data_IF_527038438061
#
_entry.id   IF_527038438061
#
_cell.length_a   1.000
_cell.length_b   1.000
_cell.length_c   1.000
_cell.angle_alpha   90.00
_cell.angle_beta   90.00
_cell.angle_gamma   90.00
#
_symmetry.space_group_name_H-M   'P 1'
#
loop_
_entity.id
_entity.type
_entity.pdbx_description
1 polymer ?
#
# COMPACT_ATOMS: atom_id res chain seq x y z
N UNK A 1 -3.91 65.94 13.65
CA UNK A 1 -3.28 65.01 12.92
C UNK A 1 -2.07 65.33 12.06
N UNK A 2 -0.55 65.13 13.38
CA UNK A 2 0.56 65.68 12.11
C UNK A 2 0.62 65.12 10.70
N UNK A 3 0.60 65.55 10.17
CA UNK A 3 1.15 64.98 8.64
C UNK A 3 2.54 64.79 8.64
N UNK A 4 3.32 63.26 8.31
CA UNK A 4 4.40 62.74 7.70
C UNK A 4 4.89 63.95 7.04
N UNK A 5 6.47 64.39 7.50
CA UNK A 5 7.07 65.23 6.04
C UNK A 5 7.78 63.86 5.69
N UNK A 6 7.63 64.84 4.36
CA UNK A 6 8.76 64.23 3.21
C UNK A 6 10.04 63.39 3.49
N UNK A 7 10.61 63.68 4.44
CA UNK A 7 12.22 63.34 5.21
C UNK A 7 11.77 61.94 5.97
N UNK A 8 10.69 61.86 7.00
CA UNK A 8 10.17 60.86 7.38
C UNK A 8 9.40 59.71 6.97
N UNK A 9 8.59 60.12 5.78
CA UNK A 9 8.27 59.08 4.50
C UNK A 9 8.90 58.34 4.13
N UNK A 10 10.06 59.01 3.27
CA UNK A 10 11.57 58.76 3.10
C UNK A 10 12.50 57.58 3.57
N UNK A 11 11.93 57.78 4.72
CA UNK A 11 13.06 56.76 5.94
C UNK A 11 12.21 55.63 6.15
N UNK A 12 11.22 55.87 6.26
CA UNK A 12 10.05 55.07 6.82
C UNK A 12 9.57 53.69 5.65
N UNK A 13 9.53 54.67 4.14
CA UNK A 13 9.58 53.77 3.22
C UNK A 13 10.99 52.71 3.42
N UNK A 14 12.00 53.32 3.24
CA UNK A 14 13.41 52.95 2.91
C UNK A 14 13.53 51.94 4.43
N UNK A 15 13.13 52.16 5.24
CA UNK A 15 13.31 51.09 6.11
C UNK A 15 12.47 49.86 6.37
N UNK A 16 11.23 49.78 5.60
CA UNK A 16 10.38 48.80 4.86
C UNK A 16 10.82 48.23 4.18
N UNK A 17 11.35 48.81 3.04
CA UNK A 17 12.09 48.14 2.00
C UNK A 17 12.86 47.42 2.03
N UNK A 18 13.81 47.62 3.32
CA UNK A 18 15.32 46.99 3.80
C UNK A 18 14.86 45.74 4.45
N UNK A 19 13.04 46.19 5.38
CA UNK A 19 13.06 44.84 6.64
C UNK A 19 12.19 43.56 5.35
N UNK A 20 11.69 44.24 4.23
CA UNK A 20 10.47 43.13 3.30
C UNK A 20 11.83 42.33 2.29
N UNK A 21 13.51 43.11 2.20
CA UNK A 21 14.47 42.23 1.46
C UNK A 21 14.84 41.59 2.31
N UNK A 22 14.79 41.87 3.54
CA UNK A 22 15.83 40.72 4.20
C UNK A 22 14.66 39.46 4.65
N UNK A 23 13.65 39.93 5.05
CA UNK A 23 12.75 38.62 5.02
C UNK A 23 12.75 37.72 4.05
N UNK A 24 12.52 38.21 2.50
CA UNK A 24 12.46 37.71 1.19
C UNK A 24 13.74 36.77 1.21
N UNK A 25 14.60 37.50 1.66
CA UNK A 25 16.20 36.71 1.40
C UNK A 25 16.27 35.72 2.48
N UNK A 26 16.11 36.01 3.38
CA UNK A 26 16.01 34.67 4.28
C UNK A 26 15.03 33.99 4.28
N UNK A 27 13.70 34.11 3.95
CA UNK A 27 12.86 33.17 3.08
C UNK A 27 13.36 32.23 1.87
N UNK A 28 14.29 32.96 1.15
CA UNK A 28 14.46 32.24 -0.30
C UNK A 28 15.86 31.32 0.21
N UNK A 29 17.05 32.09 1.32
CA UNK A 29 17.76 31.47 1.85
C UNK A 29 17.85 29.87 2.39
N UNK A 30 16.52 30.35 3.38
CA UNK A 30 16.45 28.86 3.98
C UNK A 30 15.50 28.30 3.51
N UNK A 31 14.90 28.58 2.17
CA UNK A 31 13.90 27.90 1.31
C UNK A 31 14.97 26.33 1.15
N UNK A 32 14.74 25.46 1.76
CA UNK A 32 15.55 24.09 1.40
C UNK A 32 14.56 23.36 0.38
N UNK A 33 15.19 23.14 -0.78
CA UNK A 33 14.20 22.18 -1.87
C UNK A 33 14.63 21.13 -2.06
N UNK A 34 16.04 20.97 -1.22
CA UNK A 34 16.59 19.10 -1.13
C UNK A 34 15.56 18.64 -0.17
N UNK A 35 15.10 17.54 -0.89
CA UNK A 35 14.89 16.40 0.13
C UNK A 35 15.60 16.01 0.94
N UNK A 36 15.34 16.04 2.59
CA UNK A 36 16.02 15.85 3.68
C UNK A 36 17.08 14.65 3.04
N UNK A 37 18.34 15.23 3.60
CA UNK A 37 19.83 13.89 3.62
C UNK A 37 19.09 13.06 4.37
N UNK A 38 18.70 11.80 3.55
CA UNK A 38 18.71 10.03 4.26
C UNK A 38 20.15 10.40 5.01
N UNK A 39 20.11 9.45 5.96
CA UNK A 39 21.32 8.97 6.39
C UNK A 39 21.64 7.38 5.56
N UNK A 40 22.15 7.53 4.58
CA UNK A 40 22.51 6.63 4.19
C UNK A 40 22.81 5.13 4.49
N UNK A 41 21.52 4.43 3.93
CA UNK A 41 21.79 3.12 4.24
C UNK A 41 22.82 2.68 3.96
N UNK A 42 23.77 1.88 4.14
CA UNK A 42 25.10 1.68 3.70
C UNK A 42 24.89 0.66 2.53
N UNK A 43 24.23 0.09 1.94
CA UNK A 43 23.72 -0.72 1.12
C UNK A 43 22.52 -0.67 0.26
N UNK A 44 22.65 0.27 -0.75
CA UNK A 44 21.70 0.55 -1.61
C UNK A 44 21.51 -1.06 -2.16
N UNK A 45 20.13 -1.44 -2.42
CA UNK A 45 19.95 -2.99 -2.99
C UNK A 45 19.10 -2.69 -4.61
N UNK A 46 19.40 -3.71 -5.37
CA UNK A 46 19.31 -3.24 -6.76
C UNK A 46 17.63 -3.70 -6.78
N UNK A 47 16.47 -4.28 -5.71
CA UNK A 47 15.59 -4.15 -5.48
C UNK A 47 15.25 -5.44 -4.20
N UNK A 48 14.06 -5.84 -4.76
CA UNK A 48 13.46 -7.12 -3.74
C UNK A 48 13.29 -8.04 -3.92
N UNK A 49 13.55 -9.06 -2.69
CA UNK A 49 13.45 -10.86 -3.22
C UNK A 49 12.15 -10.70 -4.50
N UNK A 50 11.80 -11.73 -5.41
CA UNK A 50 10.81 -12.10 -5.99
C UNK A 50 9.94 -13.10 -5.40
N UNK A 51 8.97 -13.14 -4.93
CA UNK A 51 8.29 -14.05 -4.31
C UNK A 51 6.91 -14.67 -5.10
N UNK A 52 7.16 -14.44 -6.42
CA UNK A 52 6.35 -15.04 -7.36
C UNK A 52 6.19 -16.36 -7.27
N UNK A 53 5.39 -17.00 -7.75
CA UNK A 53 5.81 -18.33 -8.34
C UNK A 53 5.23 -18.51 -9.95
N UNK A 54 5.81 -19.41 -9.91
CA UNK A 54 5.84 -19.93 -11.80
C UNK A 54 4.30 -20.04 -11.66
N UNK A 55 3.56 -19.97 -12.75
CA UNK A 55 2.39 -20.20 -13.39
C UNK A 55 2.65 -22.17 -13.79
N UNK A 56 1.43 -23.00 -12.69
CA UNK A 56 1.76 -24.31 -12.72
C UNK A 56 0.35 -24.96 -13.28
N UNK A 57 -0.31 -23.97 -13.88
CA UNK A 57 -1.34 -24.34 -14.89
C UNK A 57 -2.97 -24.28 -13.88
N UNK A 58 -2.75 -24.00 -12.81
CA UNK A 58 -4.32 -24.22 -12.00
C UNK A 58 -4.21 -22.41 -11.79
N UNK A 59 -5.76 -22.18 -11.55
CA UNK A 59 -6.43 -20.94 -11.86
C UNK A 59 -5.41 -20.09 -10.96
N UNK A 60 -5.60 -18.65 -11.72
CA UNK A 60 -5.05 -17.22 -11.38
C UNK A 60 -5.15 -16.92 -10.57
N UNK A 61 -6.81 -16.60 -10.48
CA UNK A 61 -7.74 -15.50 -9.29
C UNK A 61 -8.84 -16.51 -9.39
N UNK A 62 -9.26 -15.81 -8.19
CA UNK A 62 -10.42 -16.35 -7.93
C UNK A 62 -11.45 -15.36 -7.31
N UNK A 63 -12.41 -15.18 -7.25
CA UNK A 63 -13.53 -14.18 -7.03
C UNK A 63 -15.23 -14.96 -6.47
N UNK A 64 -14.57 -14.86 -4.99
CA UNK A 64 -15.75 -15.46 -3.74
C UNK A 64 -16.94 -14.48 -3.69
N UNK A 65 -17.83 -14.75 -3.35
CA UNK A 65 -19.21 -13.43 -3.06
C UNK A 65 -20.18 -14.10 -1.47
N UNK A 66 -19.96 -13.23 -0.50
CA UNK A 66 -20.53 -13.65 0.83
C UNK A 66 -20.18 -12.72 1.68
N UNK A 67 -20.45 -12.62 2.52
CA UNK A 67 -20.10 -11.55 3.86
C UNK A 67 -19.19 -11.71 5.12
N UNK A 68 -18.94 -13.63 4.88
CA UNK A 68 -18.25 -13.29 6.37
C UNK A 68 -16.47 -14.02 5.40
N UNK A 69 -15.67 -12.90 6.34
CA UNK A 69 -14.28 -13.13 5.34
C UNK A 69 -13.76 -14.17 5.43
N UNK A 70 -14.02 -14.84 7.02
CA UNK A 70 -13.10 -16.16 7.20
C UNK A 70 -13.49 -17.47 6.24
N UNK A 71 -14.76 -17.42 5.84
CA UNK A 71 -15.21 -18.36 4.69
C UNK A 71 -14.98 -17.67 3.54
N UNK A 72 -14.82 -16.78 2.91
CA UNK A 72 -14.43 -16.15 1.51
C UNK A 72 -13.27 -16.52 1.15
N UNK A 73 -12.08 -16.14 2.25
CA UNK A 73 -10.74 -16.80 2.26
C UNK A 73 -10.35 -18.07 1.68
N UNK A 74 -11.31 -18.91 2.90
CA UNK A 74 -11.14 -20.60 3.00
C UNK A 74 -11.72 -20.90 1.80
N UNK A 75 -12.82 -20.42 0.60
CA UNK A 75 -13.10 -20.71 -0.18
C UNK A 75 -12.53 -20.29 -1.89
N UNK A 76 -12.44 -18.96 -1.51
CA UNK A 76 -11.50 -18.65 -2.68
C UNK A 76 -9.98 -18.86 -2.66
N UNK A 77 -9.31 -19.15 -1.96
CA UNK A 77 -7.60 -20.05 -1.21
C UNK A 77 -8.31 -21.46 -2.03
N UNK A 78 -9.52 -21.96 -1.20
CA UNK A 78 -9.63 -23.36 -1.84
C UNK A 78 -9.78 -23.60 -3.34
N UNK A 79 -10.39 -22.69 -4.29
CA UNK A 79 -10.42 -22.27 -5.12
C UNK A 79 -9.01 -22.06 -6.14
N UNK A 80 -7.95 -21.64 -5.76
CA UNK A 80 -6.79 -21.26 -6.26
C UNK A 80 -5.82 -22.68 -6.03
N UNK A 81 -6.46 -23.83 -5.35
CA UNK A 81 -5.52 -25.42 -5.18
C UNK A 81 -5.23 -25.00 -3.62
N UNK A 82 -5.53 -24.42 -2.93
CA UNK A 82 -5.55 -24.31 -1.19
C UNK A 82 -3.97 -23.13 -0.82
N UNK A 83 -3.93 -23.24 0.16
CA UNK A 83 -2.58 -22.18 0.78
C UNK A 83 -1.91 -23.27 0.78
N UNK A 84 -1.55 -24.48 0.88
CA UNK A 84 -0.18 -25.50 0.85
C UNK A 84 0.34 -25.02 -0.52
N UNK A 85 -0.68 -24.52 -1.75
CA UNK A 85 -0.24 -23.94 -2.89
C UNK A 85 1.07 -22.93 -2.81
N UNK A 86 0.72 -21.66 -1.74
CA UNK A 86 1.43 -20.70 -1.80
C UNK A 86 2.66 -20.95 -1.06
N UNK A 87 2.05 -21.49 0.51
CA UNK A 87 2.85 -21.45 1.37
C UNK A 87 3.10 -23.29 2.06
N UNK A 88 4.70 -23.38 2.03
CA UNK A 88 5.52 -24.35 2.25
C UNK A 88 5.53 -24.53 3.76
N UNK A 89 5.63 -26.50 4.41
CA UNK A 89 5.70 -26.41 5.75
C UNK A 89 7.37 -25.60 5.84
N UNK A 90 7.31 -24.65 6.94
CA UNK A 90 8.78 -24.09 7.25
C UNK A 90 8.99 -22.77 6.75
N UNK A 91 7.76 -22.26 5.72
CA UNK A 91 8.25 -21.20 5.22
C UNK A 91 8.03 -19.92 6.68
N UNK A 92 8.95 -19.16 6.30
CA UNK A 92 8.37 -17.71 6.69
C UNK A 92 8.05 -17.08 5.97
N UNK A 93 6.52 -16.94 6.33
CA UNK A 93 5.40 -15.66 5.53
C UNK A 93 5.28 -14.74 6.35
N UNK A 94 5.22 -13.42 5.10
CA UNK A 94 5.02 -12.29 5.68
C UNK A 94 3.48 -11.35 4.81
N UNK A 95 2.69 -11.49 6.00
CA UNK A 95 1.77 -10.80 5.71
C UNK A 95 1.63 -8.86 5.13
N UNK A 96 1.71 -8.67 4.40
CA UNK A 96 1.80 -7.23 3.92
C UNK A 96 -0.13 -6.18 4.20
N UNK A 97 -0.32 -5.91 5.40
CA UNK A 97 -1.52 -5.43 5.56
C UNK A 97 -2.06 -3.85 4.94
N UNK A 98 -3.12 -3.40 5.10
CA UNK A 98 -3.34 -1.69 4.90
C UNK A 98 -3.46 -1.50 6.43
N UNK A 99 -2.01 -0.55 7.12
CA UNK A 99 -2.82 -0.27 8.44
C UNK A 99 -2.12 1.25 8.56
N UNK A 100 -2.47 2.18 7.03
CA UNK A 100 -2.14 3.00 6.83
C UNK A 100 -2.19 4.18 8.23
N UNK A 101 -3.97 3.78 8.36
CA UNK A 101 -3.82 4.68 9.85
C UNK A 101 -4.85 4.42 10.56
N UNK A 102 -4.81 5.45 11.90
CA UNK A 102 -5.59 4.93 13.13
C UNK A 102 -6.72 4.64 13.35
N UNK A 103 -7.34 4.07 12.38
CA UNK A 103 -9.32 3.91 12.07
C UNK A 103 -9.52 2.61 12.59
N UNK A 104 -10.89 2.91 13.08
CA UNK A 104 -11.36 1.49 13.50
C UNK A 104 -12.23 0.99 12.37
N UNK A 105 -12.05 -0.39 12.16
CA UNK A 105 -12.51 -1.23 10.73
C UNK A 105 -13.80 -1.24 10.24
N UNK A 106 -15.19 -0.21 11.02
CA UNK A 106 -16.11 -0.02 10.55
C UNK A 106 -15.96 1.14 9.65
N UNK A 107 -14.93 1.70 9.44
CA UNK A 107 -14.69 2.55 8.21
C UNK A 107 -13.91 2.16 6.96
N UNK A 108 -13.37 0.97 7.26
CA UNK A 108 -12.49 0.19 6.03
C UNK A 108 -12.03 0.95 5.37
N UNK A 109 -10.86 1.62 6.28
CA UNK A 109 -9.99 2.95 5.93
C UNK A 109 -8.97 1.41 5.54
N UNK A 110 -9.08 0.50 6.44
CA UNK A 110 -7.47 -0.48 6.56
C UNK A 110 -7.37 -1.82 6.37
N UNK A 111 -6.92 -2.78 6.45
CA UNK A 111 -7.30 -4.00 6.66
C UNK A 111 -8.07 -4.66 7.27
N UNK A 112 -9.35 -5.49 6.98
CA UNK A 112 -10.02 -6.01 8.41
C UNK A 112 -9.46 -6.35 9.30
N UNK A 113 -9.37 -6.81 10.26
CA UNK A 113 -9.01 -7.75 10.78
C UNK A 113 -9.24 -9.61 11.35
N UNK A 114 -10.68 -9.31 10.97
CA UNK A 114 -11.12 -10.96 10.52
C UNK A 114 -10.05 -11.25 9.31
N UNK A 115 -10.09 -10.75 8.28
CA UNK A 115 -9.44 -11.38 7.14
C UNK A 115 -8.21 -11.64 7.56
N UNK A 116 -7.25 -10.94 8.23
CA UNK A 116 -5.74 -11.03 8.81
C UNK A 116 -5.59 -12.02 9.61
N UNK A 117 -6.63 -11.96 10.51
CA UNK A 117 -6.94 -13.62 11.64
C UNK A 117 -7.44 -14.95 10.37
N UNK A 118 -8.01 -14.97 9.59
CA UNK A 118 -7.92 -15.65 8.76
C UNK A 118 -6.92 -16.09 7.65
N UNK A 119 -6.61 -15.24 7.21
CA UNK A 119 -5.25 -15.46 6.41
C UNK A 119 -3.60 -16.21 7.25
N UNK A 120 -4.03 -15.25 8.44
CA UNK A 120 -2.69 -16.30 9.18
C UNK A 120 -2.85 -17.23 9.72
N UNK A 121 -4.00 -17.67 10.00
CA UNK A 121 -4.20 -18.92 10.42
C UNK A 121 -4.18 -20.16 9.12
N UNK A 122 -4.62 -19.80 8.19
CA UNK A 122 -4.27 -20.46 6.66
C UNK A 122 -3.18 -20.68 6.50
N UNK A 123 -2.23 -19.89 6.82
CA UNK A 123 -0.44 -20.26 6.90
C UNK A 123 -0.44 -21.00 7.68
N UNK A 124 -0.06 -20.99 8.85
CA UNK A 124 -0.03 -21.90 9.88
C UNK A 124 -0.58 -23.24 9.31
N UNK A 125 -1.85 -23.39 8.86
CA UNK A 125 -2.69 -24.63 9.01
C UNK A 125 -2.00 -25.40 7.39
N UNK A 126 -1.67 -24.68 6.73
CA UNK A 126 -0.01 -24.95 5.49
C UNK A 126 1.14 -25.19 6.14
N UNK A 127 1.57 -25.15 7.38
CA UNK A 127 2.67 -25.42 7.78
C UNK A 127 3.59 -24.45 8.21
N UNK A 128 3.44 -23.11 7.88
CA UNK A 128 4.05 -22.14 8.38
C UNK A 128 4.99 -22.16 9.51
N UNK A 129 6.24 -21.76 9.59
CA UNK A 129 6.90 -22.09 10.73
C UNK A 129 6.60 -20.40 11.18
N UNK A 130 6.88 -19.17 10.87
CA UNK A 130 6.70 -17.84 11.02
C UNK A 130 5.57 -17.40 10.29
N UNK A 131 4.85 -16.36 11.30
CA UNK A 131 3.98 -15.41 10.13
C UNK A 131 4.32 -14.08 10.54
N UNK A 132 4.13 -13.12 9.79
CA UNK A 132 4.67 -12.16 10.17
C UNK A 132 3.81 -10.48 9.64
N UNK A 133 3.11 -10.04 10.48
CA UNK A 133 2.37 -9.26 9.75
C UNK A 133 3.10 -7.56 9.81
N UNK A 134 3.00 -7.05 8.82
CA UNK A 134 3.57 -5.74 8.84
C UNK A 134 3.05 -4.71 7.99
N UNK A 135 3.24 -3.64 7.97
CA UNK A 135 3.16 -2.02 7.17
C UNK A 135 4.11 -1.02 8.07
N UNK A 136 4.29 -0.24 6.64
CA UNK A 136 4.83 1.19 7.18
C UNK A 136 3.59 2.71 7.09
N UNK A 137 3.20 2.55 8.19
CA UNK A 137 1.91 3.76 8.44
C UNK A 137 1.83 5.08 8.26
N UNK A 138 1.14 5.99 7.75
CA UNK A 138 1.20 7.22 7.63
C UNK A 138 0.95 7.69 9.25
N UNK A 139 0.11 7.33 10.25
CA UNK A 139 0.07 7.47 11.39
C UNK A 139 1.00 6.74 12.33
N UNK A 140 1.04 7.10 13.99
CA UNK A 140 2.06 6.23 14.85
C UNK A 140 1.36 4.60 14.24
N UNK A 141 2.64 3.74 13.80
CA UNK A 141 2.66 2.52 13.68
C UNK A 141 1.65 1.54 14.93
N UNK A 142 2.25 1.88 16.16
CA UNK A 142 1.96 1.51 17.19
C UNK A 142 0.35 1.38 17.48
N UNK A 143 -0.22 2.87 17.07
CA UNK A 143 -1.41 3.28 17.02
C UNK A 143 -2.52 2.22 16.22
N UNK A 144 -1.90 2.71 15.13
CA UNK A 144 -2.59 2.24 13.99
C UNK A 144 -2.43 0.56 13.92
N UNK A 145 -1.61 -0.51 14.49
CA UNK A 145 -1.75 -1.92 14.73
C UNK A 145 -2.86 -1.85 15.87
N UNK A 146 -3.12 -0.81 16.79
CA UNK A 146 -3.49 -1.32 17.86
C UNK A 146 -5.21 -0.60 17.58
N UNK A 147 -5.22 0.51 17.09
CA UNK A 147 -6.71 1.12 17.01
C UNK A 147 -7.45 0.17 15.51
N UNK A 148 -6.94 -0.58 14.55
CA UNK A 148 -7.32 -0.92 13.89
C UNK A 148 -7.97 -2.21 14.03
N UNK A 149 -7.09 -3.00 14.91
CA UNK A 149 -7.71 -4.53 15.54
C UNK A 149 -6.36 -5.26 14.66
N UNK A 150 -5.75 -5.01 13.85
CA UNK A 150 -5.12 -5.64 13.22
C UNK A 150 -3.86 -6.02 14.25
N UNK A 151 -3.31 -5.86 14.66
CA UNK A 151 -2.43 -6.09 15.81
C UNK A 151 -2.92 -7.49 16.75
N UNK A 152 -3.35 -7.00 17.30
CA UNK A 152 -4.28 -8.31 18.41
C UNK A 152 -4.99 -9.39 17.66
N UNK A 153 -5.57 -9.27 16.28
CA UNK A 153 -6.14 -9.76 15.56
C UNK A 153 -5.00 -10.92 14.76
N UNK A 154 -3.73 -10.36 14.36
CA UNK A 154 -2.12 -11.53 13.80
C UNK A 154 -2.22 -11.63 15.58
N UNK A 155 -1.98 -11.28 16.57
CA UNK A 155 -1.29 -12.21 17.43
C UNK A 155 -2.52 -12.87 17.93
N UNK A 156 -3.68 -13.25 17.98
CA UNK A 156 -4.48 -14.13 18.52
C UNK A 156 -4.53 -15.59 17.57
N UNK A 157 -4.06 -15.23 16.28
CA UNK A 157 -3.97 -15.78 15.24
C UNK A 157 -2.66 -16.72 15.53
N UNK A 158 -1.97 -16.28 16.30
CA UNK A 158 -0.50 -17.09 15.98
C UNK A 158 0.99 -16.08 15.61
N UNK A 159 0.35 -15.12 14.83
CA UNK A 159 0.84 -14.52 13.86
C UNK A 159 2.13 -13.42 15.30
N UNK A 160 3.03 -12.80 14.73
CA UNK A 160 3.56 -11.36 15.27
C UNK A 160 3.28 -10.61 14.48
N UNK A 161 3.66 -9.49 15.04
CA UNK A 161 3.60 -7.75 14.28
C UNK A 161 4.82 -7.28 13.97
N UNK A 162 5.24 -7.36 13.35
CA UNK A 162 6.48 -6.44 12.96
C UNK A 162 6.43 -4.96 12.67
N UNK A 163 6.28 -4.04 13.57
CA UNK A 163 6.62 -2.89 13.29
C UNK A 163 7.73 -2.02 13.07
N UNK A 164 7.70 -1.04 11.97
CA UNK A 164 8.72 -0.38 11.03
C UNK A 164 9.69 0.31 12.42
N UNK A 165 11.24 -0.04 12.21
CA UNK A 165 11.92 0.40 12.93
C UNK A 165 12.81 1.16 11.82
N UNK A 166 13.78 2.53 12.31
CA UNK A 166 14.55 3.26 11.53
C UNK A 166 15.98 2.09 10.86
N UNK A 167 16.24 1.00 11.70
CA UNK A 167 17.06 0.53 11.18
C UNK A 167 16.90 -0.91 10.30
N UNK A 168 15.49 -1.06 10.04
CA UNK A 168 14.83 -2.16 9.19
C UNK A 168 14.68 -1.52 7.70
N UNK A 169 14.94 -0.07 7.55
CA UNK A 169 14.45 0.67 6.05
C UNK A 169 16.58 0.40 5.58
N UNK A 170 16.31 0.05 3.92
CA UNK A 170 17.45 -0.17 3.35
C UNK A 170 17.40 1.04 1.96
N UNK A 171 18.03 1.45 1.78
CA UNK A 171 18.34 2.09 0.18
C UNK A 171 18.00 0.99 -0.66
N UNK A 172 16.65 1.43 -1.67
CA UNK A 172 16.55 0.58 -2.98
C UNK A 172 16.29 1.23 -4.30
N UNK A 173 16.81 0.71 -5.01
CA UNK A 173 17.17 1.29 -6.72
C UNK A 173 16.52 -0.06 -7.36
N UNK A 174 15.38 1.00 -8.17
CA UNK A 174 14.71 -0.10 -8.58
C UNK A 174 15.42 0.06 -10.23
N UNK A 175 15.80 -1.08 -10.81
CA UNK A 175 16.43 -1.23 -12.16
C UNK A 175 15.63 -0.64 -13.18
N UNK A 176 15.95 0.66 -13.99
CA UNK A 176 15.60 0.92 -15.21
C UNK A 176 13.65 2.14 -14.66
N UNK A 177 13.91 2.09 -13.16
CA UNK A 177 13.15 3.17 -12.49
C UNK A 177 13.51 4.45 -12.74
N UNK A 178 11.96 5.74 -12.12
CA UNK A 178 12.21 6.72 -12.43
C UNK A 178 12.06 7.60 -10.85
N UNK A 179 11.36 6.99 -10.28
CA UNK A 179 11.29 7.66 -8.90
C UNK A 179 11.82 6.85 -8.31
N UNK A 180 11.78 5.81 -7.48
CA UNK A 180 12.27 4.48 -6.61
C UNK A 180 13.92 4.60 -7.15
N UNK A 181 14.93 5.74 -6.64
CA UNK A 181 15.87 5.65 -7.16
C UNK A 181 16.54 5.53 -5.50
N UNK A 182 17.90 5.13 -4.91
CA UNK A 182 18.25 4.64 -3.69
C UNK A 182 16.77 5.05 -2.75
N UNK A 183 15.93 4.69 -2.76
CA UNK A 183 14.91 4.99 -1.74
C UNK A 183 14.86 4.15 -0.66
N UNK A 184 14.74 4.89 0.79
CA UNK A 184 14.32 3.85 1.83
C UNK A 184 12.82 3.01 1.87
N UNK A 185 13.04 1.97 1.70
CA UNK A 185 12.17 0.63 1.92
C UNK A 185 12.38 0.33 2.77
N UNK A 186 11.08 -0.52 3.29
CA UNK A 186 10.40 -1.57 4.41
C UNK A 186 11.06 -2.80 3.96
N UNK A 187 12.74 -2.97 4.39
CA UNK A 187 13.21 -4.24 3.60
C UNK A 187 13.26 -5.41 4.93
N UNK A 188 13.79 -5.24 6.25
CA UNK A 188 14.01 -6.27 7.45
C UNK A 188 12.81 -7.08 7.61
N UNK A 189 11.48 -6.79 7.46
CA UNK A 189 10.82 -8.21 7.36
C UNK A 189 10.62 -9.26 6.17
N UNK A 190 11.00 -8.45 4.89
CA UNK A 190 11.11 -8.90 3.61
C UNK A 190 12.43 -9.80 3.65
N UNK A 191 13.84 -9.51 4.40
CA UNK A 191 14.80 -10.03 4.10
C UNK A 191 14.83 -11.80 3.94
N UNK A 192 14.44 -12.41 5.16
CA UNK A 192 14.29 -13.58 5.54
C UNK A 192 13.04 -14.57 4.88
N UNK A 193 12.24 -14.12 4.50
CA UNK A 193 10.68 -14.14 4.02
C UNK A 193 10.75 -15.32 2.64
N UNK A 194 10.10 -16.75 2.60
CA UNK A 194 9.92 -17.32 1.63
C UNK A 194 8.73 -17.34 0.70
N UNK A 195 8.03 -16.49 1.64
CA UNK A 195 6.32 -15.90 1.17
C UNK A 195 5.57 -14.79 1.76
N UNK A 196 5.32 -13.90 0.15
CA UNK A 196 4.76 -12.65 0.78
C UNK A 196 3.39 -12.91 0.19
N UNK A 197 2.09 -12.65 1.34
CA UNK A 197 0.67 -12.31 0.89
C UNK A 197 0.63 -10.42 1.04
N UNK A 198 0.04 -10.13 -0.03
CA UNK A 198 -0.51 -8.65 0.30
C UNK A 198 -2.14 -8.71 0.75
N UNK A 199 -2.26 -7.92 1.67
CA UNK A 199 -3.56 -7.64 1.84
C UNK A 199 -4.44 -6.38 1.93
N UNK A 200 -5.12 -6.24 0.88
CA UNK A 200 -5.19 -4.61 0.87
C UNK A 200 -7.32 -4.44 0.95
N UNK A 201 -7.49 -3.39 1.45
CA UNK A 201 -9.36 -3.20 1.09
C UNK A 201 -9.40 -2.54 -0.17
N UNK A 202 -10.50 -2.29 -0.50
CA UNK A 202 -10.74 -1.78 -1.70
C UNK A 202 -11.23 -1.00 -1.61
N UNK A 203 -10.84 0.82 -1.73
CA UNK A 203 -11.44 2.09 -1.78
C UNK A 203 -10.85 3.02 -2.67
N UNK A 204 -12.03 3.93 -2.75
CA UNK A 204 -12.17 4.88 -3.74
C UNK A 204 -10.48 5.84 -3.10
N UNK A 205 -9.87 6.51 -3.91
CA UNK A 205 -8.95 7.85 -3.97
C UNK A 205 -8.90 8.87 -4.72
N UNK A 206 -9.01 10.16 -4.21
CA UNK A 206 -9.00 10.79 -4.90
C UNK A 206 -8.17 11.54 -6.01
N UNK A 207 -6.88 10.94 -5.57
CA UNK A 207 -5.82 11.16 -6.38
C UNK A 207 -5.33 10.20 -7.50
N UNK A 208 -4.99 9.15 -6.95
CA UNK A 208 -4.88 7.61 -7.75
C UNK A 208 -6.39 6.90 -8.76
N UNK A 209 -7.43 7.44 -8.18
CA UNK A 209 -8.69 7.13 -8.43
C UNK A 209 -8.96 5.63 -8.00
N UNK A 210 -8.39 4.98 -7.55
CA UNK A 210 -8.57 4.04 -6.34
C UNK A 210 -6.94 3.28 -5.29
N UNK A 211 -8.04 3.01 -4.98
CA UNK A 211 -6.34 2.27 -3.81
C UNK A 211 -6.68 0.75 -3.35
N UNK A 212 -5.90 0.21 -4.39
CA UNK A 212 -5.99 -1.54 -4.20
C UNK A 212 -4.85 -2.34 -3.87
N UNK A 213 -4.43 -3.60 -4.16
CA UNK A 213 -2.90 -4.36 -3.79
C UNK A 213 -2.20 -3.43 -4.08
N UNK A 214 -1.86 -3.47 -5.63
CA UNK A 214 -0.73 -2.68 -6.01
C UNK A 214 -0.24 -1.34 -5.24
N UNK A 215 -1.04 -0.55 -5.00
CA UNK A 215 -1.18 0.81 -4.20
C UNK A 215 -0.48 0.36 -2.89
N UNK A 216 -1.15 -0.76 -2.39
CA UNK A 216 -0.47 -0.98 -0.54
C UNK A 216 0.69 -1.02 -0.52
N UNK A 217 1.32 -1.38 -1.54
CA UNK A 217 2.75 -1.82 -1.50
C UNK A 217 3.40 -0.50 -1.36
N UNK A 218 2.50 0.99 -1.50
CA UNK A 218 3.47 2.27 -1.00
C UNK A 218 3.53 2.18 1.10
N UNK A 219 2.63 1.28 1.24
CA UNK A 219 2.77 0.85 3.05
C UNK A 219 4.52 0.76 3.12
N UNK A 220 5.52 0.05 2.57
CA UNK A 220 6.76 -0.15 2.64
C UNK A 220 7.47 0.88 2.04
N UNK A 221 7.26 2.02 1.56
CA UNK A 221 8.10 3.35 1.18
C UNK A 221 8.31 4.26 2.69
N UNK A 222 9.50 4.20 3.17
CA UNK A 222 10.26 5.19 4.05
C UNK A 222 10.28 6.57 3.65
N UNK A 223 10.83 7.41 4.44
CA UNK A 223 11.26 8.87 4.37
C UNK A 223 9.97 9.77 4.12
N UNK A 224 9.86 10.66 3.18
CA UNK A 224 8.99 11.80 2.61
C UNK A 224 8.31 11.37 1.51
N UNK A 225 8.00 10.13 1.41
CA UNK A 225 7.20 9.22 0.29
C UNK A 225 6.02 9.95 -0.25
N UNK A 226 5.45 10.79 0.51
CA UNK A 226 4.45 12.05 -0.16
C UNK A 226 4.83 12.92 -1.26
N UNK A 227 6.06 12.98 -1.68
CA UNK A 227 6.72 13.49 -2.89
C UNK A 227 6.35 12.74 -3.97
N UNK A 228 6.35 11.29 -4.25
CA UNK A 228 5.47 10.80 -5.04
C UNK A 228 4.09 10.82 -5.46
N UNK A 229 3.31 11.54 -4.51
CA UNK A 229 2.28 11.95 -4.97
C UNK A 229 1.97 12.82 -5.54
N UNK A 230 3.09 13.70 -6.26
CA UNK A 230 3.25 14.84 -7.63
C UNK A 230 2.92 13.67 -8.85
N UNK A 231 3.77 13.04 -8.91
CA UNK A 231 3.39 11.91 -9.76
C UNK A 231 2.89 10.71 -9.66
N UNK A 232 1.15 10.41 -9.02
CA UNK A 232 1.25 9.20 -8.17
C UNK A 232 1.06 7.71 -9.59
N UNK A 233 1.39 8.13 -10.56
CA UNK A 233 0.30 6.79 -11.36
C UNK A 233 1.76 6.08 -11.45
N UNK A 234 3.11 6.76 -11.45
CA UNK A 234 4.30 6.37 -11.84
C UNK A 234 5.08 5.56 -10.52
N UNK A 235 5.30 6.13 -9.57
CA UNK A 235 5.07 5.38 -8.51
C UNK A 235 4.68 3.97 -8.05
N UNK A 236 3.04 4.10 -8.77
CA UNK A 236 1.92 2.80 -8.26
C UNK A 236 2.48 1.98 -9.69
N UNK A 237 2.92 2.38 -10.45
CA UNK A 237 3.58 1.37 -11.58
C UNK A 237 4.73 0.53 -11.38
N UNK A 238 5.85 1.41 -10.51
CA UNK A 238 6.74 1.01 -10.09
C UNK A 238 6.84 0.42 -8.70
N UNK A 239 5.95 0.72 -8.16
CA UNK A 239 5.36 -0.60 -6.92
C UNK A 239 5.32 -1.89 -7.59
N UNK A 240 4.33 -1.70 -8.48
CA UNK A 240 4.11 -3.12 -8.97
C UNK A 240 5.54 -3.96 -9.89
N UNK A 241 6.39 -3.22 -10.31
CA UNK A 241 7.92 -3.87 -10.38
C UNK A 241 8.85 -4.10 -9.18
N UNK A 242 8.29 -3.73 -8.56
CA UNK A 242 9.96 -3.63 -7.30
C UNK A 242 9.07 -4.65 -6.61
N UNK A 243 7.73 -4.61 -5.95
CA UNK A 243 6.98 -5.87 -5.20
C UNK A 243 6.49 -6.89 -6.23
N UNK A 244 7.07 -8.45 -6.12
CA UNK A 244 6.33 -9.96 -7.15
C UNK A 244 5.98 -10.47 -5.80
N UNK A 245 4.58 -10.54 -5.06
CA UNK A 245 4.15 -10.97 -4.05
C UNK A 245 3.84 -12.42 -4.44
N UNK A 246 3.87 -13.44 -3.84
CA UNK A 246 3.23 -14.81 -3.91
C UNK A 246 1.88 -14.64 -4.06
N UNK A 247 1.14 -14.30 -3.51
CA UNK A 247 -0.27 -14.12 -3.77
C UNK A 247 -1.13 -12.53 -2.90
N UNK A 248 -2.13 -11.76 -3.62
CA UNK A 248 -3.13 -10.58 -3.34
C UNK A 248 -4.27 -11.32 -2.47
N UNK A 249 -4.67 -10.32 -1.82
CA UNK A 249 -6.05 -10.48 -1.77
C UNK A 249 -6.65 -9.23 -1.41
N UNK A 250 -7.68 -9.13 -1.91
CA UNK A 250 -8.32 -7.63 -2.49
C UNK A 250 -9.84 -7.78 -1.85
N UNK A 251 -9.78 -7.28 -0.09
CA UNK A 251 -11.48 -6.95 0.20
C UNK A 251 -11.97 -6.05 -0.09
N UNK A 252 -13.35 -6.45 -0.88
CA UNK A 252 -14.18 -5.50 -1.28
C UNK A 252 -15.60 -6.34 -0.65
N UNK A 253 -15.75 -6.80 0.33
CA UNK A 253 -16.63 -7.27 1.35
C UNK A 253 -17.38 -6.48 1.49
N UNK A 254 -16.81 -4.97 2.02
CA UNK A 254 -17.38 -3.68 2.35
C UNK A 254 -16.09 -3.06 1.37
N UNK A 255 -16.37 -1.79 0.29
CA UNK A 255 -15.85 -1.28 -0.27
C UNK A 255 -15.91 0.10 -0.06
N UNK A 256 -14.87 0.97 0.05
CA UNK A 256 -15.11 2.31 0.45
C UNK A 256 -15.29 3.05 -0.79
N UNK A 257 -16.55 3.18 -1.40
CA UNK A 257 -16.66 4.26 -2.85
C UNK A 257 -16.52 5.50 -2.73
N UNK A 258 -16.43 6.12 -2.18
CA UNK A 258 -16.20 7.24 -1.73
C UNK A 258 -15.47 8.46 -1.04
N UNK A 259 -14.82 9.10 -0.72
CA UNK A 259 -13.60 9.99 0.35
C UNK A 259 -13.13 9.46 0.54
N UNK A 260 -12.10 8.43 -0.15
CA UNK A 260 -11.10 7.98 0.52
C UNK A 260 -9.94 8.55 0.34
N UNK A 261 -8.63 8.70 0.53
CA UNK A 261 -8.22 7.06 1.01
C UNK A 261 -8.94 6.66 2.44
N UNK A 262 -9.21 7.43 3.45
CA UNK A 262 -9.88 7.36 4.88
C UNK A 262 -11.13 7.40 5.21
N UNK A 263 -11.77 7.84 4.15
CA UNK A 263 -13.53 8.04 4.39
C UNK A 263 -13.48 8.95 5.44
N UNK A 264 -14.77 8.33 6.40
CA UNK A 264 -15.07 9.43 7.55
C UNK A 264 -16.28 9.36 8.14
N UNK A 265 -17.40 8.57 6.86
CA UNK A 265 -18.57 8.14 7.06
C UNK A 265 -18.53 6.82 6.81
N UNK A 266 -19.79 6.01 7.13
CA UNK A 266 -20.44 4.92 6.87
C UNK A 266 -20.87 4.66 5.86
N UNK A 267 -21.84 6.16 5.19
CA UNK A 267 -22.32 6.52 4.01
C UNK A 267 -21.02 6.39 3.19
N UNK A 268 -20.09 6.59 3.03
CA UNK A 268 -19.41 6.33 2.07
C UNK A 268 -18.67 5.11 1.54
N UNK A 269 -19.43 4.09 2.43
CA UNK A 269 -19.24 2.48 2.64
C UNK A 269 -20.45 1.53 1.47
N UNK A 270 -20.15 0.73 0.63
CA UNK A 270 -21.05 -0.76 -0.09
C UNK A 270 -20.55 -1.56 0.25
N UNK A 271 -21.61 -2.38 0.82
CA UNK A 271 -21.67 -4.04 0.71
C UNK A 271 -21.66 -4.36 -0.60
N UNK A 272 -20.10 -4.84 -1.27
CA UNK A 272 -19.99 -5.38 -2.18
C UNK A 272 -20.10 -7.01 -2.53
N UNK A 273 -19.92 -7.59 -0.65
CA UNK A 273 -20.04 -8.58 -0.72
C UNK A 273 -19.46 -9.86 -1.53
N UNK A 274 -18.04 -9.38 -1.49
CA UNK A 274 -16.54 -9.88 -2.82
C UNK A 274 -15.11 -9.94 -2.29
N UNK A 275 -14.81 -10.77 -2.39
CA UNK A 275 -13.34 -10.91 -1.97
C UNK A 275 -12.83 -11.33 -3.28
N UNK A 276 -11.66 -11.09 -3.90
CA UNK A 276 -10.77 -11.43 -4.70
C UNK A 276 -9.41 -11.65 -4.27
N UNK A 277 -9.10 -12.87 -5.07
CA UNK A 277 -7.90 -13.25 -4.36
C UNK A 277 -6.80 -14.11 -5.77
N UNK A 278 -5.59 -13.49 -6.08
CA UNK A 278 -5.12 -13.45 -7.20
C UNK A 278 -3.09 -13.71 -7.02
N UNK A 279 -3.07 -14.38 -7.93
CA UNK A 279 -1.40 -14.09 -8.24
C UNK A 279 -1.16 -13.06 -9.46
N UNK A 280 -1.77 -12.14 -9.92
CA UNK A 280 -1.83 -11.52 -11.00
C UNK A 280 -2.18 -9.76 -10.09
N UNK A 281 -1.28 -8.96 -9.94
CA UNK A 281 -1.97 -8.20 -8.15
C UNK A 281 -2.65 -7.15 -10.10
N UNK A 282 -2.11 -6.93 -10.77
CA UNK A 282 -3.10 -5.96 -12.34
C UNK A 282 -4.50 -6.75 -12.33
N UNK A 283 -4.67 -7.92 -12.73
CA UNK A 283 -5.40 -8.24 -13.00
C UNK A 283 -6.84 -8.29 -11.99
N UNK A 284 -6.28 -8.96 -10.26
CA UNK A 284 -7.17 -8.38 -9.49
C UNK A 284 -7.40 -6.83 -8.89
N UNK A 285 -6.40 -5.78 -9.20
CA UNK A 285 -6.74 -4.39 -9.41
C UNK A 285 -7.79 -4.04 -10.60
N UNK A 286 -7.89 -4.40 -11.56
CA UNK A 286 -8.83 -4.48 -12.78
C UNK A 286 -10.09 -4.91 -12.34
N UNK A 287 -10.29 -6.39 -11.63
CA UNK A 287 -11.51 -6.54 -10.92
C UNK A 287 -12.16 -5.42 -9.77
N UNK A 288 -11.26 -5.24 -9.10
CA UNK A 288 -11.32 -4.18 -8.10
C UNK A 288 -11.87 -3.01 -8.44
N UNK A 289 -11.19 -2.25 -9.99
CA UNK A 289 -11.78 -1.34 -10.63
C UNK A 289 -13.28 -0.91 -10.82
N UNK A 290 -13.58 -2.24 -11.52
CA UNK A 290 -14.86 -2.66 -11.63
C UNK A 290 -16.25 -2.75 -10.83
N UNK A 291 -15.64 -3.03 -9.54
CA UNK A 291 -16.39 -2.75 -8.20
C UNK A 291 -16.62 -1.70 -7.85
N UNK A 292 -15.84 -0.94 -7.92
CA UNK A 292 -15.75 0.58 -7.89
C UNK A 292 -15.95 1.60 -8.98
N UNK A 293 -16.70 1.04 -10.08
CA UNK A 293 -17.38 1.61 -10.93
C UNK A 293 -15.92 2.61 -11.60
N UNK A 294 -15.39 1.99 -11.76
CA UNK A 294 -14.42 2.87 -12.36
C UNK A 294 -13.51 2.38 -13.72
N UNK A 295 -13.73 3.10 -14.81
CA UNK A 295 -13.09 2.96 -15.97
C UNK A 295 -11.55 2.63 -15.91
N UNK A 296 -11.07 1.97 -16.45
CA UNK A 296 -9.30 1.48 -16.25
C UNK A 296 -8.98 2.67 -17.21
N UNK A 297 -9.15 3.63 -17.96
CA UNK A 297 -9.02 4.89 -18.35
C UNK A 297 -8.49 5.95 -17.40
N UNK A 298 -9.18 5.46 -16.36
CA UNK A 298 -9.10 6.80 -15.13
C UNK A 298 -8.24 6.04 -14.40
N UNK A 299 -7.41 4.88 -14.34
CA UNK A 299 -6.13 4.56 -13.21
C UNK A 299 -4.68 3.97 -14.48
N UNK A 300 -4.38 5.33 -14.74
CA UNK A 300 -3.51 4.86 -15.69
C UNK A 300 -2.00 4.27 -15.36
N UNK A 301 -1.97 4.04 -14.30
CA UNK A 301 -1.04 2.32 -13.36
C UNK A 301 -1.43 1.47 -13.67
N UNK A 302 -1.94 1.36 -13.97
CA UNK A 302 -2.29 -0.36 -14.22
C UNK A 302 -2.46 -0.35 -15.42
N UNK A 303 -2.91 0.39 -16.56
CA UNK A 303 -1.82 0.30 -17.76
C UNK A 303 -0.61 0.14 -18.10
N UNK A 304 -0.28 1.18 -17.36
CA UNK A 304 1.01 1.45 -17.54
C UNK A 304 1.76 0.08 -16.83
N UNK A 305 1.44 -0.68 -15.79
CA UNK A 305 1.97 -1.96 -15.37
C UNK A 305 1.37 -2.93 -16.47
N UNK A 306 0.78 -3.51 -17.08
CA UNK A 306 0.13 -4.29 -18.37
C UNK A 306 1.30 -3.75 -19.28
N UNK A 307 1.17 -2.59 -19.90
CA UNK A 307 2.60 -2.59 -20.64
C UNK A 307 4.07 -2.86 -20.44
N UNK A 308 4.16 -2.75 -18.89
CA UNK A 308 5.34 -3.46 -18.71
C UNK A 308 5.28 -5.19 -18.49
N UNK A 309 4.27 -5.67 -19.01
CA UNK A 309 4.26 -7.31 -18.95
C UNK A 309 3.93 -7.75 -17.30
N UNK A 310 3.71 -6.58 -16.04
CA UNK A 310 3.62 -6.81 -14.60
C UNK A 310 2.00 -7.96 -14.16
N UNK A 311 1.32 -7.95 -15.84
CA UNK A 311 0.39 -8.80 -15.18
C UNK A 311 -1.05 -7.90 -16.53
N UNK A 312 -1.79 -8.51 -16.46
CA UNK A 312 -3.40 -8.27 -17.20
C UNK A 312 -3.94 -7.20 -16.92
N UNK A 313 -4.19 -6.72 -17.86
CA UNK A 313 -5.21 -5.76 -17.63
C UNK A 313 -7.35 -6.50 -17.64
N UNK A 314 -6.99 -6.90 -18.93
CA UNK A 314 -8.14 -7.87 -18.80
C UNK A 314 -8.19 -9.36 -17.98
N UNK A 315 -8.85 -9.60 -16.75
CA UNK A 315 -8.69 -10.40 -15.60
C UNK A 315 -9.02 -11.68 -16.15
N UNK A 316 -10.13 -11.87 -16.91
CA UNK A 316 -11.33 -12.61 -17.90
C UNK A 316 -10.40 -13.43 -18.06
N UNK A 317 -9.30 -12.85 -19.05
CA UNK A 317 -8.42 -14.29 -19.71
C UNK A 317 -7.64 -14.85 -18.68
N UNK A 318 -7.43 -14.69 -17.50
CA UNK A 318 -7.36 -15.89 -16.27
C UNK A 318 -8.17 -16.99 -16.48
N UNK A 319 -9.46 -16.51 -16.63
CA UNK A 319 -10.41 -17.48 -16.37
C UNK A 319 -10.40 -17.72 -14.86
N UNK A 320 -11.30 -16.30 -14.35
CA UNK A 320 -11.11 -16.67 -12.71
C UNK A 320 -11.85 -17.53 -12.55
N UNK A 321 -12.33 -17.96 -10.96
CA UNK A 321 -13.01 -18.96 -10.58
C UNK A 321 -13.54 -18.57 -9.82
N UNK A 322 -15.12 -18.57 -10.05
CA UNK A 322 -16.09 -17.68 -9.26
C UNK A 322 -16.87 -18.50 -8.40
N UNK A 323 -16.56 -17.93 -6.74
CA UNK A 323 -16.70 -19.24 -5.82
C UNK A 323 -18.34 -18.58 -4.93
N UNK A 324 -19.16 -18.67 -5.24
CA UNK A 324 -20.67 -18.16 -4.45
C UNK A 324 -20.44 -18.48 -2.76
#
# INVERSE_FOLDING_TARGET
>A
MTGINRREFIQRSVKAGLVSASALGAGWWLHDTAPPALEPSARALAGLPDFSRPYDGRPAMAIAKGTDRETLVMRAIGALGGMARFVRPGDRVVVKVNAAFASAPAICATSHPELVTAVVKACFNAGAADVVVTDNPINDPASCFRLTGIGPAAEAAGGRVALPTADQFAGVTLAGARLIRDWPVLVGPLGDADCLIGLAALKDHHRSGASMTIKNWYGLLGGRRNVFHQDIHTIITELAALVRPTLVILDAVTAMMHNGPTGGSVSDLARTNTLIAGVDPVAVDAAGAEILGRELSGLPHLRQAADAGLGTLDYRTLNPVNVP
#
